data_IF_235380950938
#
_entry.id   IF_235380950938
#
_cell.length_a   1.000
_cell.length_b   1.000
_cell.length_c   1.000
_cell.angle_alpha   90.00
_cell.angle_beta   90.00
_cell.angle_gamma   90.00
#
_symmetry.space_group_name_H-M   'P 1'
#
loop_
_entity.id
_entity.type
_entity.pdbx_description
1 polymer ?
#
# COMPACT_ATOMS: atom_id res chain seq x y z
N UNK A 1 12.96 5.70 11.38
CA UNK A 1 13.10 5.33 9.57
C UNK A 1 12.15 5.39 8.83
N UNK A 2 12.37 5.86 7.47
CA UNK A 2 11.35 5.82 6.24
C UNK A 2 11.54 4.79 5.19
N UNK A 3 10.05 3.91 5.63
CA UNK A 3 10.18 2.84 4.65
C UNK A 3 9.10 3.01 3.57
N UNK A 4 9.68 2.69 2.65
CA UNK A 4 8.43 2.81 1.20
C UNK A 4 8.68 1.18 0.80
N UNK A 5 7.52 0.94 0.50
CA UNK A 5 7.01 -0.72 0.10
C UNK A 5 6.31 -0.40 -1.25
N UNK A 6 6.61 -0.94 -2.36
CA UNK A 6 6.12 -1.14 -3.73
C UNK A 6 5.20 -2.46 -4.00
N UNK A 7 4.20 -2.43 -4.07
CA UNK A 7 3.24 -3.77 -4.09
C UNK A 7 2.39 -3.67 -5.13
N UNK A 8 2.05 -4.71 -5.98
CA UNK A 8 1.17 -4.63 -6.87
C UNK A 8 0.06 -5.03 -6.43
N UNK A 9 -0.42 -5.41 -4.84
CA UNK A 9 -1.64 -5.04 -4.59
C UNK A 9 -1.62 -4.71 -3.10
N UNK A 10 -2.90 -4.28 -2.78
CA UNK A 10 -2.74 -3.58 -1.41
C UNK A 10 -4.36 -3.62 -0.90
N UNK A 11 -4.67 -4.10 0.34
CA UNK A 11 -6.33 -4.56 0.35
C UNK A 11 -7.09 -3.04 0.14
N UNK A 12 -8.44 -2.58 -0.74
CA UNK A 12 -8.77 -3.55 -0.91
C UNK A 12 -8.87 -5.15 -2.24
N UNK A 13 -7.39 -4.22 -2.92
CA UNK A 13 -7.12 -5.05 -4.00
C UNK A 13 -6.49 -6.38 -3.92
N UNK A 14 -7.24 -7.66 -3.81
CA UNK A 14 -6.56 -8.89 -3.30
C UNK A 14 -6.31 -9.73 -4.44
N UNK A 15 -5.58 -10.16 -5.20
CA UNK A 15 -5.18 -10.95 -6.41
C UNK A 15 -4.39 -12.09 -6.25
N UNK A 16 -3.19 -12.75 -5.12
CA UNK A 16 -2.55 -13.59 -5.18
C UNK A 16 -2.52 -13.46 -3.92
N UNK A 17 -2.95 -13.04 -3.04
CA UNK A 17 -2.81 -12.99 -1.31
C UNK A 17 -1.47 -12.18 -0.95
N UNK A 18 -0.67 -11.46 -1.83
CA UNK A 18 0.44 -10.91 -1.49
C UNK A 18 -0.45 -9.66 -0.74
N UNK A 19 -1.36 -9.55 -1.04
CA UNK A 19 -2.07 -8.05 0.08
C UNK A 19 -1.90 -8.39 1.24
N UNK A 20 -2.66 -9.11 1.72
CA UNK A 20 -2.10 -9.68 3.10
C UNK A 20 -0.86 -9.10 3.60
N UNK A 21 -0.07 -9.93 3.00
CA UNK A 21 1.05 -9.89 3.65
C UNK A 21 1.89 -8.30 3.93
N UNK A 22 1.55 -7.87 2.99
CA UNK A 22 1.99 -5.95 2.82
C UNK A 22 1.31 -5.78 3.74
N UNK A 23 -0.10 -5.57 4.35
CA UNK A 23 -0.80 -4.74 4.83
C UNK A 23 0.08 -5.38 6.23
N UNK A 24 -0.09 -6.58 6.49
CA UNK A 24 0.64 -7.01 7.97
C UNK A 24 1.81 -6.60 7.85
N UNK A 25 2.68 -6.95 7.11
CA UNK A 25 4.40 -6.14 7.50
C UNK A 25 4.29 -4.69 7.62
N UNK A 26 3.28 -3.70 6.61
CA UNK A 26 3.89 -2.55 6.42
C UNK A 26 2.84 -2.26 8.11
N UNK A 27 2.04 -2.37 8.76
CA UNK A 27 1.58 -2.19 9.81
C UNK A 27 2.66 -2.41 11.05
N UNK A 28 2.76 -3.88 10.95
CA UNK A 28 4.47 -4.40 12.01
C UNK A 28 5.59 -3.07 11.65
N UNK A 29 6.00 -2.76 10.92
CA UNK A 29 6.75 -1.72 10.42
C UNK A 29 6.29 -0.07 11.27
N UNK A 30 5.15 0.22 10.75
CA UNK A 30 4.69 1.27 11.55
C UNK A 30 4.38 1.27 13.21
N UNK A 31 3.81 -0.13 13.71
CA UNK A 31 4.62 -0.34 15.21
C UNK A 31 5.55 -0.19 15.86
N UNK A 32 6.40 -0.10 14.76
CA UNK A 32 7.83 -0.36 15.60
C UNK A 32 8.07 1.12 15.48
N UNK A 33 7.14 2.04 14.80
CA UNK A 33 7.50 3.75 15.01
C UNK A 33 8.00 4.04 13.54
N UNK A 34 7.98 3.49 12.60
CA UNK A 34 8.90 3.89 11.47
C UNK A 34 7.79 4.42 10.64
N UNK A 35 8.28 5.79 9.82
CA UNK A 35 6.81 6.17 8.77
C UNK A 35 6.66 5.28 7.51
N UNK A 36 5.97 4.71 6.99
CA UNK A 36 5.46 3.59 6.16
C UNK A 36 4.68 4.09 5.18
N UNK A 37 5.13 3.96 3.60
CA UNK A 37 4.26 4.22 2.75
C UNK A 37 4.53 3.26 1.87
N UNK A 38 3.00 2.76 1.63
CA UNK A 38 3.19 1.71 0.50
C UNK A 38 2.93 1.92 -0.82
N UNK A 39 3.24 1.65 -2.19
CA UNK A 39 3.13 2.43 -3.46
C UNK A 39 2.17 1.15 -4.15
N UNK A 40 1.15 1.38 -4.50
CA UNK A 40 0.50 0.14 -5.14
C UNK A 40 -0.59 0.61 -5.91
N UNK A 41 -0.96 -0.32 -6.75
CA UNK A 41 -2.13 0.21 -7.81
C UNK A 41 -3.37 0.22 -7.40
N UNK A 42 -4.11 1.36 -8.67
CA UNK A 42 -5.36 1.70 -8.07
C UNK A 42 -6.74 1.03 -8.51
N UNK A 43 -7.12 0.39 -8.16
CA UNK A 43 -8.13 -0.53 -9.16
C UNK A 43 -9.58 0.39 -8.23
N UNK A 44 -10.19 0.39 -9.20
CA UNK A 44 -11.63 0.94 -9.30
C UNK A 44 -11.57 2.26 -8.66
N UNK A 45 -12.54 2.48 -7.49
CA UNK A 45 -13.10 3.22 -6.59
C UNK A 45 -12.58 3.25 -5.57
N UNK A 46 -11.51 3.04 -5.99
CA UNK A 46 -10.11 3.26 -4.02
C UNK A 46 -9.50 4.19 -4.22
N UNK A 47 -9.01 5.01 -2.88
CA UNK A 47 -8.79 6.22 -3.31
C UNK A 47 -7.31 6.54 -3.12
N UNK A 48 -6.78 7.31 -3.98
CA UNK A 48 -5.80 7.93 -4.75
C UNK A 48 -4.92 7.55 -3.02
N UNK A 49 -4.81 8.51 -2.38
CA UNK A 49 -4.03 8.42 -0.72
C UNK A 49 -4.88 8.11 0.04
N UNK A 50 -4.66 7.40 1.36
CA UNK A 50 -5.19 7.16 2.13
C UNK A 50 -4.29 6.44 3.39
N UNK A 51 -4.77 6.94 4.67
CA UNK A 51 -3.83 6.57 6.05
C UNK A 51 -4.63 5.57 6.26
N UNK A 52 -4.33 4.45 6.39
CA UNK A 52 -4.61 3.61 6.57
C UNK A 52 -3.89 2.73 8.26
N UNK A 53 -4.44 3.49 9.42
CA UNK A 53 -4.11 3.26 10.60
C UNK A 53 -2.79 4.32 10.75
N UNK A 54 -1.44 3.68 10.69
CA UNK A 54 -0.30 4.51 10.90
C UNK A 54 0.64 4.12 9.27
N UNK A 55 -0.02 3.80 8.54
CA UNK A 55 0.73 3.57 6.95
C UNK A 55 -0.28 4.10 5.91
N UNK A 56 0.34 4.72 5.37
CA UNK A 56 0.07 5.90 4.31
C UNK A 56 0.47 5.06 3.00
N UNK A 57 -0.89 5.09 1.81
CA UNK A 57 -1.08 4.03 1.39
C UNK A 57 -1.36 4.99 -0.76
N UNK A 58 -0.33 4.83 -0.96
CA UNK A 58 -0.53 5.50 -2.52
C UNK A 58 -0.31 4.80 -3.77
N UNK A 59 -1.92 5.26 -3.98
CA UNK A 59 -2.35 4.02 -5.17
C UNK A 59 -2.18 4.88 -6.47
N UNK A 60 -1.60 4.24 -7.08
CA UNK A 60 -1.27 5.05 -9.13
C UNK A 60 -1.88 4.58 -9.75
N UNK A 61 -3.03 5.13 -10.74
CA UNK A 61 -3.80 4.73 -11.16
C UNK A 61 -3.85 4.15 -12.83
N UNK A 62 -2.79 4.63 -13.20
CA UNK A 62 -2.26 4.19 -14.60
C UNK A 62 -1.26 4.50 -14.73
N UNK A 63 -0.71 3.64 -15.61
CA UNK A 63 0.39 4.09 -15.72
C UNK A 63 1.07 3.40 -16.68
N UNK A 64 0.47 3.88 -17.67
CA UNK A 64 0.32 3.47 -19.07
C UNK A 64 0.67 4.15 -19.53
N UNK A 65 1.89 3.91 -20.32
CA UNK A 65 2.67 5.11 -21.17
C UNK A 65 2.26 5.11 -22.09
N UNK A 66 0.95 5.20 -22.49
CA UNK A 66 1.18 5.66 -23.76
C UNK A 66 0.89 6.22 -24.57
#
# INVERSE_FOLDING_TARGET
MKIMMLSWEYPPRIVGGIARVVHDLSHNFAKQGHEVHVITYQEGDTKEFEKDGDVYVHRVANYSLS
#
